data_IF_011139197399
#
_entry.id   IF_011139197399
#
_cell.length_a   1.000
_cell.length_b   1.000
_cell.length_c   1.000
_cell.angle_alpha   90.00
_cell.angle_beta   90.00
_cell.angle_gamma   90.00
#
_symmetry.space_group_name_H-M   'P 1'
#
loop_
_entity.id
_entity.type
_entity.pdbx_description
1 polymer ?
#
# COMPACT_ATOMS: atom_id res chain seq x y z
N UNK A 1 14.97 22.64 -37.75
CA UNK A 1 15.88 22.54 -37.28
C UNK A 1 16.73 21.26 -37.57
N UNK A 2 17.92 20.81 -38.26
CA UNK A 2 18.42 19.72 -38.87
C UNK A 2 18.70 18.54 -37.57
N UNK A 3 18.72 19.54 -36.25
CA UNK A 3 19.01 18.66 -34.95
C UNK A 3 17.47 18.25 -34.14
N UNK A 4 17.52 17.14 -34.26
CA UNK A 4 15.82 17.29 -33.30
C UNK A 4 16.20 16.79 -31.90
N UNK A 5 17.55 16.96 -31.22
CA UNK A 5 17.60 16.64 -29.95
C UNK A 5 17.99 17.83 -29.55
N UNK A 6 18.38 18.53 -28.22
CA UNK A 6 18.95 19.78 -27.91
C UNK A 6 20.46 19.65 -27.45
N UNK A 7 20.74 20.93 -28.58
CA UNK A 7 22.56 20.50 -28.56
C UNK A 7 23.13 20.72 -27.28
N UNK A 8 24.19 19.93 -27.00
CA UNK A 8 24.82 20.08 -25.94
C UNK A 8 25.78 20.80 -25.87
N UNK A 9 26.53 21.17 -24.66
CA UNK A 9 27.47 22.47 -24.38
C UNK A 9 28.74 22.46 -25.50
N UNK A 10 28.96 21.37 -25.79
CA UNK A 10 29.78 21.26 -27.18
C UNK A 10 29.42 21.56 -28.27
N UNK A 11 28.27 21.21 -28.84
CA UNK A 11 27.54 21.73 -29.87
C UNK A 11 26.96 22.77 -30.47
N UNK A 12 26.79 23.79 -28.91
CA UNK A 12 25.87 24.77 -28.82
C UNK A 12 27.21 25.81 -29.57
N UNK A 13 28.28 25.44 -29.40
CA UNK A 13 29.65 25.89 -29.50
C UNK A 13 30.42 26.00 -31.19
N UNK A 14 29.97 24.94 -31.69
CA UNK A 14 30.35 24.32 -32.69
C UNK A 14 29.82 25.21 -34.08
N UNK A 15 30.71 25.65 -35.09
CA UNK A 15 30.29 26.60 -36.13
C UNK A 15 30.79 26.17 -37.29
N UNK A 16 30.72 24.85 -37.97
CA UNK A 16 31.31 24.26 -39.36
C UNK A 16 31.09 25.31 -40.43
N UNK A 17 30.48 26.49 -40.42
CA UNK A 17 30.78 27.03 -41.92
C UNK A 17 30.67 28.87 -41.11
N UNK A 18 31.05 29.64 -41.74
CA UNK A 18 31.23 30.82 -41.87
C UNK A 18 29.79 31.56 -42.12
N UNK A 19 29.23 31.10 -42.15
CA UNK A 19 27.36 31.88 -42.28
C UNK A 19 27.28 31.80 -41.09
N UNK A 20 27.17 31.07 -40.40
CA UNK A 20 26.89 31.06 -39.00
C UNK A 20 25.65 30.13 -38.68
N UNK A 21 25.70 29.20 -39.29
CA UNK A 21 24.85 28.17 -39.13
C UNK A 21 24.86 26.75 -38.47
N UNK A 22 24.51 26.76 -37.39
CA UNK A 22 24.32 25.77 -36.47
C UNK A 22 24.01 24.53 -36.45
N UNK A 23 24.77 23.56 -36.30
CA UNK A 23 24.27 22.46 -36.37
C UNK A 23 25.19 21.63 -35.19
N UNK A 24 24.76 19.97 -34.87
CA UNK A 24 25.77 19.57 -34.06
C UNK A 24 27.18 19.06 -34.95
N UNK A 25 27.49 18.18 -34.41
CA UNK A 25 28.78 17.92 -35.03
C UNK A 25 28.53 16.56 -35.58
N UNK A 26 27.52 15.38 -34.88
CA UNK A 26 26.68 14.28 -35.66
C UNK A 26 26.71 14.88 -37.02
N UNK A 27 25.47 15.63 -37.44
CA UNK A 27 24.68 16.10 -38.23
C UNK A 27 26.05 16.88 -39.06
N UNK A 28 27.02 17.39 -39.23
CA UNK A 28 28.06 18.29 -39.71
C UNK A 28 28.76 16.77 -40.37
N UNK A 29 29.33 15.66 -39.92
CA UNK A 29 29.28 14.83 -40.08
C UNK A 29 28.74 13.75 -41.22
N UNK A 30 27.56 13.74 -40.86
CA UNK A 30 26.30 12.84 -41.78
C UNK A 30 26.71 13.64 -43.07
N UNK A 31 26.42 15.25 -43.29
CA UNK A 31 26.56 15.89 -44.40
C UNK A 31 27.83 15.57 -45.55
N UNK A 32 28.85 16.03 -44.67
CA UNK A 32 30.15 15.39 -45.05
C UNK A 32 30.14 14.17 -45.79
N UNK A 33 30.09 13.29 -45.42
CA UNK A 33 30.04 12.00 -45.51
C UNK A 33 29.24 11.11 -46.44
N UNK A 34 27.85 11.65 -46.40
CA UNK A 34 26.75 10.90 -46.81
C UNK A 34 26.03 11.18 -47.44
N UNK A 35 26.16 12.74 -47.21
CA UNK A 35 25.64 13.90 -48.48
C UNK A 35 25.99 14.50 -49.44
N UNK A 36 25.82 16.04 -49.66
CA UNK A 36 26.11 16.58 -50.57
C UNK A 36 27.40 17.61 -50.17
N UNK A 37 27.54 17.38 -48.41
CA UNK A 37 28.76 18.18 -48.70
C UNK A 37 28.74 19.68 -48.05
N UNK A 38 27.62 19.92 -48.29
CA UNK A 38 27.36 21.39 -48.60
C UNK A 38 26.32 22.00 -46.83
N UNK A 39 26.63 23.08 -46.65
CA UNK A 39 25.91 24.01 -45.76
C UNK A 39 24.21 24.00 -46.15
N UNK A 40 23.52 23.59 -45.13
CA UNK A 40 21.93 23.58 -45.12
C UNK A 40 21.19 25.11 -45.61
N UNK A 41 22.03 26.10 -44.77
CA UNK A 41 21.65 27.22 -45.39
C UNK A 41 22.06 28.10 -46.38
N UNK A 42 23.58 28.09 -46.56
CA UNK A 42 24.26 28.92 -47.49
C UNK A 42 24.94 28.34 -48.82
N UNK A 43 24.81 26.77 -48.43
CA UNK A 43 25.05 26.02 -49.83
C UNK A 43 26.67 25.98 -50.02
N UNK A 44 27.21 26.13 -49.24
CA UNK A 44 28.80 26.65 -49.26
C UNK A 44 29.27 25.14 -48.68
N UNK A 45 30.40 24.84 -49.85
CA UNK A 45 30.92 23.34 -49.44
C UNK A 45 31.84 23.62 -47.77
N UNK A 46 31.68 22.56 -47.00
CA UNK A 46 31.95 22.26 -45.80
C UNK A 46 33.90 22.27 -45.48
N UNK A 47 34.30 22.93 -45.14
CA UNK A 47 35.54 23.16 -44.71
C UNK A 47 36.28 22.63 -43.47
N UNK A 48 37.19 22.10 -43.07
CA UNK A 48 37.28 22.10 -41.57
C UNK A 48 38.49 22.96 -41.17
N UNK A 49 39.25 23.42 -42.25
CA UNK A 49 39.99 25.07 -41.98
C UNK A 49 39.12 26.25 -41.32
N UNK A 50 37.70 25.94 -42.19
CA UNK A 50 36.67 27.21 -41.50
C UNK A 50 35.78 26.68 -40.22
N UNK A 51 36.20 25.98 -39.40
CA UNK A 51 35.37 25.37 -38.40
C UNK A 51 36.10 26.47 -36.96
N UNK A 52 34.68 26.87 -36.82
CA UNK A 52 35.15 27.92 -35.93
C UNK A 52 34.43 27.22 -34.39
N UNK A 53 35.29 27.06 -33.28
CA UNK A 53 34.94 26.96 -31.89
C UNK A 53 34.73 27.99 -30.67
N UNK A 54 33.18 28.50 -30.89
CA UNK A 54 33.06 29.48 -29.54
C UNK A 54 33.85 29.33 -28.75
N UNK A 55 34.74 29.60 -27.98
CA UNK A 55 35.20 29.60 -26.40
C UNK A 55 33.37 29.72 -25.62
N UNK A 56 33.62 28.83 -24.48
CA UNK A 56 32.68 28.97 -23.97
C UNK A 56 32.82 30.39 -22.36
N UNK A 57 32.36 31.37 -22.67
CA UNK A 57 32.52 31.78 -21.10
C UNK A 57 32.71 31.39 -19.96
N UNK A 58 33.73 31.91 -19.21
CA UNK A 58 33.83 31.08 -17.43
C UNK A 58 32.70 31.33 -16.89
N UNK A 59 31.31 32.69 -17.25
CA UNK A 59 30.52 32.76 -17.00
C UNK A 59 29.63 31.82 -17.24
N UNK A 60 29.68 31.63 -18.59
CA UNK A 60 28.47 30.32 -18.76
C UNK A 60 29.16 29.30 -18.32
N UNK A 61 30.25 28.56 -18.42
CA UNK A 61 30.28 27.39 -17.39
C UNK A 61 30.06 27.45 -16.13
N UNK A 62 30.12 28.44 -15.29
CA UNK A 62 29.70 28.81 -14.06
C UNK A 62 28.20 28.38 -13.67
N UNK A 63 27.13 29.27 -14.24
CA UNK A 63 25.87 29.10 -14.84
C UNK A 63 25.03 27.53 -14.51
N UNK A 64 26.16 27.21 -15.63
CA UNK A 64 25.70 25.36 -16.06
C UNK A 64 26.19 24.55 -14.67
N UNK A 65 27.08 24.71 -14.00
CA UNK A 65 27.78 24.30 -13.10
C UNK A 65 26.41 24.68 -11.98
N UNK A 66 26.19 25.85 -11.97
CA UNK A 66 25.28 26.07 -10.92
C UNK A 66 24.11 25.35 -10.77
N UNK A 67 23.70 25.37 -11.93
CA UNK A 67 21.94 25.12 -12.38
C UNK A 67 22.34 23.50 -11.75
N UNK A 68 23.51 22.38 -12.81
CA UNK A 68 23.08 21.41 -11.98
C UNK A 68 23.73 20.80 -10.71
N UNK A 69 24.40 21.43 -10.00
CA UNK A 69 24.01 21.64 -8.33
C UNK A 69 22.68 22.00 -7.65
N UNK A 70 21.85 22.64 -8.30
CA UNK A 70 20.71 23.04 -7.90
C UNK A 70 19.64 21.90 -8.11
N UNK A 71 19.72 21.50 -9.30
CA UNK A 71 19.32 19.96 -9.85
C UNK A 71 19.63 18.88 -9.07
N UNK A 72 20.83 18.77 -8.80
CA UNK A 72 21.53 17.70 -8.15
C UNK A 72 20.84 17.90 -6.28
N UNK A 73 20.71 18.90 -6.27
CA UNK A 73 20.37 19.43 -4.54
C UNK A 73 18.62 18.88 -4.23
N UNK A 74 18.17 19.37 -5.42
CA UNK A 74 16.41 19.18 -5.50
C UNK A 74 16.20 17.60 -5.40
N UNK A 75 17.06 16.71 -6.50
CA UNK A 75 16.57 15.43 -6.67
C UNK A 75 17.32 15.03 -5.22
N UNK A 76 18.33 15.04 -4.97
CA UNK A 76 18.30 14.55 -3.06
C UNK A 76 17.09 14.48 -1.95
N UNK A 77 17.06 15.96 -2.21
CA UNK A 77 15.69 16.57 -1.33
C UNK A 77 14.57 15.76 -1.34
N UNK A 78 14.09 15.80 -2.99
CA UNK A 78 13.05 14.39 -3.15
C UNK A 78 13.00 13.34 -2.74
N UNK A 79 14.46 12.84 -3.15
CA UNK A 79 15.01 11.06 -2.09
C UNK A 79 14.53 11.21 -0.86
N UNK A 80 15.21 12.45 -0.34
CA UNK A 80 14.99 11.87 1.18
C UNK A 80 13.86 12.34 1.57
N UNK A 81 12.82 13.15 1.48
CA UNK A 81 11.56 13.02 1.42
C UNK A 81 10.72 11.35 0.90
N UNK A 82 11.07 11.23 -0.08
CA UNK A 82 10.15 9.78 0.08
C UNK A 82 11.21 8.81 0.79
N UNK A 83 12.57 8.42 0.93
CA UNK A 83 12.89 7.73 1.93
C UNK A 83 11.76 7.56 3.47
N UNK A 84 11.90 8.99 4.00
CA UNK A 84 11.18 9.32 4.95
C UNK A 84 9.83 8.79 5.18
N UNK A 85 9.26 9.20 4.13
CA UNK A 85 7.61 8.64 3.92
C UNK A 85 7.80 7.29 4.04
N UNK A 86 8.55 6.90 3.52
CA UNK A 86 8.41 4.92 3.16
C UNK A 86 8.94 4.70 5.01
N UNK A 87 9.81 5.12 5.65
CA UNK A 87 10.03 4.53 6.79
C UNK A 87 8.81 4.77 7.36
N UNK A 88 8.11 6.17 7.26
CA UNK A 88 7.17 6.73 8.60
C UNK A 88 5.57 5.51 8.13
N UNK A 89 5.45 5.01 6.79
CA UNK A 89 4.39 4.38 6.62
C UNK A 89 5.07 2.42 6.61
N UNK A 90 6.01 2.43 7.38
CA UNK A 90 6.44 1.07 7.04
C UNK A 90 6.72 1.20 8.98
N UNK A 91 6.46 1.79 9.84
CA UNK A 91 6.38 2.08 11.25
C UNK A 91 5.08 2.14 11.60
N UNK A 92 3.98 2.84 10.91
CA UNK A 92 2.23 2.89 11.23
C UNK A 92 1.93 1.54 10.96
N UNK A 93 2.43 0.75 9.55
CA UNK A 93 1.63 -0.77 9.12
C UNK A 93 2.33 -1.59 10.26
N UNK A 94 3.76 -1.67 10.97
CA UNK A 94 3.96 -2.51 12.22
C UNK A 94 3.19 -2.44 13.57
N UNK A 95 2.80 -0.78 13.62
CA UNK A 95 1.43 -0.49 14.40
C UNK A 95 0.52 -1.49 14.53
N UNK A 96 0.05 -1.31 13.37
CA UNK A 96 -1.53 -1.84 12.86
C UNK A 96 -1.31 -3.36 12.61
N UNK A 97 -0.25 -4.21 12.51
CA UNK A 97 0.03 -4.99 12.51
C UNK A 97 -0.24 -6.65 14.49
N UNK A 98 0.19 -5.16 14.75
CA UNK A 98 -0.39 -5.67 16.56
C UNK A 98 -1.58 -5.33 17.01
N UNK A 99 -2.11 -4.77 16.45
CA UNK A 99 -3.81 -4.11 16.79
C UNK A 99 -4.96 -4.86 16.64
N UNK A 100 -5.84 -5.01 17.77
CA UNK A 100 -7.30 -5.16 17.47
C UNK A 100 -8.08 -4.50 17.45
N UNK A 101 -9.28 -4.86 16.25
CA UNK A 101 -9.91 -4.16 16.04
C UNK A 101 -11.63 -4.87 16.64
N UNK A 102 -12.26 -3.90 17.54
CA UNK A 102 -13.71 -4.15 17.80
C UNK A 102 -14.31 -4.15 17.11
N UNK A 103 -15.05 -5.06 16.25
CA UNK A 103 -16.16 -5.15 15.68
C UNK A 103 -17.99 -5.01 16.29
N UNK A 104 -18.67 -4.15 15.63
CA UNK A 104 -19.70 -3.99 16.33
C UNK A 104 -20.60 -4.96 15.69
N UNK A 105 -20.79 -5.72 14.84
CA UNK A 105 -21.33 -7.18 14.17
C UNK A 105 -21.19 -8.44 14.23
N UNK A 106 -19.48 -8.40 15.56
CA UNK A 106 -19.26 -9.44 15.43
C UNK A 106 -19.01 -9.95 17.21
N UNK A 107 -19.81 -11.23 17.22
CA UNK A 107 -19.70 -11.56 18.59
C UNK A 107 -19.08 -12.59 19.01
N UNK A 108 -18.59 -12.75 20.18
CA UNK A 108 -17.66 -14.02 20.45
C UNK A 108 -18.56 -14.24 21.73
N UNK A 109 -18.81 -15.90 21.53
CA UNK A 109 -19.50 -16.49 22.91
C UNK A 109 -18.54 -17.48 23.36
N UNK A 110 -18.13 -17.06 24.39
CA UNK A 110 -17.64 -18.51 25.62
C UNK A 110 -18.07 -19.42 26.30
N UNK A 111 -17.60 -20.43 26.60
CA UNK A 111 -18.33 -21.13 27.61
C UNK A 111 -19.52 -21.89 27.27
N UNK A 112 -19.41 -22.30 26.27
CA UNK A 112 -20.36 -23.16 25.23
C UNK A 112 -19.36 -25.02 25.51
N UNK A 113 -20.78 -25.75 26.07
CA UNK A 113 -20.22 -27.63 25.91
C UNK A 113 -21.00 -27.93 24.78
N UNK A 114 -20.35 -28.18 23.60
CA UNK A 114 -21.08 -28.73 22.55
C UNK A 114 -21.49 -30.77 22.91
N UNK A 115 -22.66 -30.83 22.96
CA UNK A 115 -22.63 -32.36 22.67
C UNK A 115 -23.07 -32.91 21.62
N UNK A 116 -22.79 -31.97 20.38
CA UNK A 116 -23.04 -32.70 19.52
C UNK A 116 -21.79 -32.57 18.16
N UNK A 117 -21.83 -33.30 17.06
CA UNK A 117 -20.65 -33.53 16.28
C UNK A 117 -20.98 -31.84 15.51
N UNK A 118 -19.15 -31.40 15.25
CA UNK A 118 -18.98 -30.37 14.58
C UNK A 118 -19.60 -29.87 13.77
N UNK A 119 -19.89 -30.85 12.40
CA UNK A 119 -20.50 -29.72 11.33
C UNK A 119 -22.04 -29.91 11.77
N UNK A 120 -22.67 -30.98 12.30
CA UNK A 120 -24.20 -30.37 13.29
C UNK A 120 -24.22 -29.62 14.29
N UNK A 121 -23.21 -29.20 14.74
CA UNK A 121 -22.89 -27.83 15.29
C UNK A 121 -22.80 -26.92 14.78
N UNK A 122 -22.72 -26.59 13.64
CA UNK A 122 -22.60 -24.85 12.77
C UNK A 122 -24.04 -25.21 12.56
N UNK A 123 -24.91 -26.14 12.08
CA UNK A 123 -26.06 -25.86 11.55
C UNK A 123 -27.32 -25.69 12.55
N UNK A 124 -26.81 -26.34 13.69
CA UNK A 124 -27.50 -26.00 15.27
C UNK A 124 -27.59 -24.73 15.58
N UNK A 125 -26.31 -23.91 16.01
CA UNK A 125 -25.87 -22.92 16.24
C UNK A 125 -26.27 -21.40 15.05
N UNK A 126 -26.65 -22.34 14.23
CA UNK A 126 -27.40 -21.02 13.42
C UNK A 126 -29.19 -21.10 13.17
N UNK A 127 -29.49 -22.06 13.94
CA UNK A 127 -31.13 -22.19 13.83
C UNK A 127 -31.45 -21.08 14.74
N UNK A 128 -32.72 -21.23 14.95
CA UNK A 128 -33.30 -19.86 15.63
C UNK A 128 -33.75 -20.16 16.80
N UNK A 129 -33.51 -21.54 17.39
CA UNK A 129 -33.56 -22.35 18.85
C UNK A 129 -31.95 -21.49 19.38
N UNK A 130 -31.07 -20.96 18.89
CA UNK A 130 -29.46 -20.53 19.30
C UNK A 130 -29.28 -19.40 18.56
N UNK A 131 -28.16 -18.62 18.05
CA UNK A 131 -27.59 -17.45 17.23
C UNK A 131 -28.92 -17.26 16.02
N UNK A 132 -29.60 -17.67 15.98
CA UNK A 132 -30.17 -17.28 14.47
C UNK A 132 -31.75 -16.57 15.05
N UNK A 133 -32.01 -16.39 15.83
CA UNK A 133 -32.88 -15.82 16.43
C UNK A 133 -33.01 -14.64 16.83
N UNK A 134 -31.09 -13.64 16.64
CA UNK A 134 -31.19 -12.57 17.25
C UNK A 134 -31.01 -11.61 15.49
N UNK A 135 -30.78 -12.51 14.84
CA UNK A 135 -30.98 -11.57 13.27
C UNK A 135 -29.97 -13.08 12.28
N UNK A 136 -30.00 -11.80 11.17
CA UNK A 136 -29.59 -12.62 10.08
C UNK A 136 -27.91 -13.02 10.19
N UNK A 137 -27.50 -14.53 10.31
CA UNK A 137 -25.77 -14.52 10.45
C UNK A 137 -25.50 -14.55 9.12
N UNK A 138 -23.86 -13.63 8.86
CA UNK A 138 -23.80 -13.73 7.75
C UNK A 138 -22.49 -15.23 7.77
N UNK A 139 -21.91 -15.30 8.87
CA UNK A 139 -20.81 -16.57 9.11
C UNK A 139 -20.83 -16.75 10.70
N UNK A 140 -20.51 -17.90 10.91
CA UNK A 140 -20.41 -18.33 11.73
C UNK A 140 -18.60 -19.30 12.28
N UNK A 141 -18.12 -19.02 13.01
CA UNK A 141 -16.94 -20.01 13.36
C UNK A 141 -16.67 -20.57 14.38
N UNK A 142 -16.50 -21.49 14.74
CA UNK A 142 -16.31 -22.54 15.85
C UNK A 142 -14.54 -22.31 16.13
N UNK A 143 -14.10 -21.79 17.19
CA UNK A 143 -13.00 -22.09 17.68
C UNK A 143 -12.46 -23.27 19.08
N UNK A 144 -11.96 -24.06 18.85
CA UNK A 144 -11.90 -24.85 19.47
C UNK A 144 -10.25 -24.54 20.44
N UNK A 145 -10.64 -24.44 21.22
CA UNK A 145 -9.59 -24.42 22.71
C UNK A 145 -8.46 -25.41 22.40
N UNK A 146 -6.81 -25.34 22.35
CA UNK A 146 -6.08 -25.90 22.44
C UNK A 146 -5.19 -26.57 23.95
N UNK A 147 -6.63 -26.45 25.36
CA UNK A 147 -6.24 -26.66 26.22
C UNK A 147 -6.18 -28.29 26.68
N UNK A 148 -4.73 -28.85 26.70
CA UNK A 148 -4.97 -30.16 26.94
C UNK A 148 -5.32 -30.35 28.37
N UNK A 149 -6.18 -29.92 29.18
CA UNK A 149 -6.94 -29.99 30.72
C UNK A 149 -8.17 -31.05 30.43
N UNK A 150 -7.72 -32.04 30.67
CA UNK A 150 -9.03 -33.57 30.60
C UNK A 150 -10.28 -33.11 31.42
N UNK A 151 -10.72 -31.83 31.52
CA UNK A 151 -12.37 -31.37 32.43
C UNK A 151 -12.63 -30.28 31.65
N UNK A 152 -13.29 -30.73 30.52
CA UNK A 152 -14.41 -30.07 29.86
C UNK A 152 -14.11 -28.86 28.98
N UNK A 153 -13.86 -29.36 27.38
CA UNK A 153 -13.39 -28.86 26.03
C UNK A 153 -14.56 -27.39 26.24
N UNK A 154 -14.46 -26.49 26.41
CA UNK A 154 -15.13 -25.07 26.60
C UNK A 154 -14.59 -24.86 24.50
N UNK A 155 -15.63 -24.61 24.24
CA UNK A 155 -15.55 -24.19 22.32
C UNK A 155 -15.91 -22.50 22.45
N UNK A 156 -14.94 -21.41 21.76
CA UNK A 156 -15.53 -20.46 21.52
C UNK A 156 -16.23 -19.94 20.39
N UNK A 157 -17.74 -18.94 19.98
CA UNK A 157 -17.89 -18.88 18.54
C UNK A 157 -17.89 -17.84 18.50
N UNK A 158 -17.49 -17.39 17.30
CA UNK A 158 -17.29 -15.67 15.89
C UNK A 158 -18.98 -16.09 15.56
N UNK A 159 -19.69 -14.85 15.88
CA UNK A 159 -21.17 -14.84 15.26
C UNK A 159 -20.62 -13.63 14.54
N UNK A 160 -20.90 -13.18 12.85
CA UNK A 160 -21.01 -12.17 12.55
C UNK A 160 -22.58 -11.95 11.93
N UNK A 161 -23.19 -10.67 12.11
CA UNK A 161 -24.38 -10.60 12.03
C UNK A 161 -24.78 -9.69 10.80
N UNK A 162 -25.45 -9.48 9.84
CA UNK A 162 -25.96 -8.71 9.11
C UNK A 162 -26.04 -7.28 9.64
N UNK A 163 -26.77 -7.40 10.20
CA UNK A 163 -27.02 -5.66 11.64
C UNK A 163 -26.19 -5.81 12.64
N UNK A 164 -26.06 -4.68 13.44
CA UNK A 164 -24.95 -4.31 14.36
C UNK A 164 -25.62 -4.42 15.62
N UNK A 165 -26.76 -3.71 15.23
CA UNK A 165 -27.76 -3.95 16.24
C UNK A 165 -28.58 -5.28 16.36
N UNK A 166 -28.24 -6.86 16.03
CA UNK A 166 -28.44 -7.87 16.09
C UNK A 166 -27.52 -8.16 16.68
N UNK A 167 -26.40 -7.74 17.05
CA UNK A 167 -25.13 -8.62 17.71
C UNK A 167 -25.18 -8.18 19.04
N UNK A 168 -25.99 -6.35 19.10
CA UNK A 168 -26.24 -6.11 20.88
C UNK A 168 -27.03 -6.44 21.15
N UNK A 169 -27.72 -6.94 20.38
CA UNK A 169 -29.15 -7.81 20.95
C UNK A 169 -28.84 -9.15 21.87
N UNK A 170 -28.19 -10.09 20.93
CA UNK A 170 -27.46 -11.27 20.60
C UNK A 170 -26.68 -11.23 22.33
N UNK A 171 -25.57 -10.31 22.65
CA UNK A 171 -24.83 -10.08 23.63
C UNK A 171 -25.46 -9.94 24.88
N UNK A 172 -26.53 -8.93 24.96
CA UNK A 172 -27.07 -8.57 25.75
C UNK A 172 -28.14 -9.78 26.51
N UNK A 173 -28.76 -10.62 25.79
CA UNK A 173 -29.56 -12.04 25.82
C UNK A 173 -28.50 -13.16 25.95
N UNK A 174 -27.15 -13.32 25.59
CA UNK A 174 -26.40 -14.89 25.74
C UNK A 174 -25.35 -13.95 27.17
N UNK A 175 -24.97 -13.00 26.96
CA UNK A 175 -23.77 -12.79 28.21
C UNK A 175 -24.38 -13.04 29.59
N UNK A 176 -24.01 -13.82 30.31
CA UNK A 176 -24.29 -14.01 31.85
C UNK A 176 -25.36 -15.48 31.70
N UNK A 177 -25.77 -15.48 30.51
CA UNK A 177 -26.96 -17.03 30.72
C UNK A 177 -26.08 -18.61 30.82
N UNK A 178 -27.52 -19.22 31.43
CA UNK A 178 -26.71 -20.60 31.72
C UNK A 178 -27.14 -21.33 30.40
N UNK A 179 -26.03 -22.40 30.31
CA UNK A 179 -25.99 -23.52 29.47
C UNK A 179 -25.29 -24.78 29.98
N UNK A 180 -26.16 -25.92 30.08
CA UNK A 180 -25.83 -27.15 30.98
C UNK A 180 -24.56 -26.85 32.16
N UNK A 181 -24.69 -26.13 32.67
CA UNK A 181 -24.49 -25.22 34.18
C UNK A 181 -23.24 -24.74 34.33
N UNK A 182 -23.18 -23.95 33.04
CA UNK A 182 -21.55 -23.42 32.65
C UNK A 182 -22.70 -21.53 32.76
N UNK A 183 -22.17 -20.53 32.58
CA UNK A 183 -22.42 -19.03 32.38
C UNK A 183 -21.28 -19.47 31.21
N UNK A 184 -22.18 -18.32 30.17
CA UNK A 184 -21.74 -18.10 28.88
C UNK A 184 -21.52 -16.90 28.91
N UNK A 185 -20.17 -16.56 28.52
CA UNK A 185 -19.77 -15.02 28.18
C UNK A 185 -19.77 -14.81 27.03
N UNK A 186 -20.38 -13.59 26.57
CA UNK A 186 -20.72 -12.96 25.00
C UNK A 186 -20.06 -11.47 25.00
N UNK A 187 -19.46 -11.36 23.92
CA UNK A 187 -18.88 -9.74 23.99
C UNK A 187 -18.31 -9.43 22.92
N UNK A 188 -18.19 -8.21 21.90
CA UNK A 188 -18.23 -7.95 21.21
C UNK A 188 -16.68 -8.96 20.52
N UNK A 189 -16.43 -9.07 19.31
CA UNK A 189 -15.20 -9.71 18.59
C UNK A 189 -13.96 -8.72 18.03
N UNK A 190 -13.19 -9.51 18.56
CA UNK A 190 -11.97 -8.69 17.47
C UNK A 190 -11.60 -8.77 16.36
N UNK A 191 -11.38 -8.21 15.22
CA UNK A 191 -10.36 -8.66 14.10
C UNK A 191 -9.23 -7.80 14.19
N UNK A 192 -8.07 -8.93 13.06
CA UNK A 192 -7.02 -8.13 12.89
C UNK A 192 -6.93 -6.95 11.64
N UNK A 193 -5.88 -6.35 11.27
CA UNK A 193 -6.09 -5.81 10.01
C UNK A 193 -5.62 -7.33 8.95
N UNK A 194 -5.98 -7.33 7.80
CA UNK A 194 -5.64 -8.46 6.50
C UNK A 194 -3.97 -7.76 6.24
N UNK A 195 -3.88 -9.24 5.79
CA UNK A 195 -2.39 -9.02 5.44
C UNK A 195 -1.88 -8.62 4.03
N UNK A 196 -2.76 -8.40 3.36
CA UNK A 196 -2.59 -7.74 1.69
C UNK A 196 -2.90 -6.15 2.25
N UNK A 197 -3.97 -5.90 3.35
CA UNK A 197 -3.74 -4.59 3.59
C UNK A 197 -2.58 -4.01 3.97
N UNK A 198 -2.19 -4.84 4.72
CA UNK A 198 -0.69 -4.24 5.63
C UNK A 198 -0.18 -4.02 4.56
N UNK A 199 0.38 -4.99 3.30
CA UNK A 199 1.40 -4.99 2.32
C UNK A 199 0.89 -3.78 1.64
N UNK A 200 -0.01 -3.41 1.62
CA UNK A 200 -0.84 -2.31 0.95
C UNK A 200 -0.89 -2.72 -0.80
N UNK A 201 -1.41 -4.20 -0.94
CA UNK A 201 -2.23 -4.93 -1.85
C UNK A 201 -3.32 -4.55 -1.50
N UNK A 202 -4.03 -4.99 -3.01
CA UNK A 202 -5.42 -5.50 -2.67
C UNK A 202 -5.57 -6.57 -2.54
N UNK A 203 -6.61 -6.81 -1.72
CA UNK A 203 -7.23 -8.33 -1.09
C UNK A 203 -8.18 -9.10 -2.31
N UNK A 204 -7.42 -10.43 -2.97
CA UNK A 204 -8.11 -10.87 -3.90
C UNK A 204 -8.89 -11.93 -2.91
N UNK A 205 -8.84 -11.85 -1.74
CA UNK A 205 -10.39 -12.75 -0.83
C UNK A 205 -11.01 -12.10 -0.72
N UNK A 206 -12.15 -12.07 -1.57
CA UNK A 206 -13.78 -12.25 -1.53
C UNK A 206 -14.47 -12.18 -0.05
N UNK A 207 -14.25 -13.03 0.60
CA UNK A 207 -14.49 -13.43 1.89
C UNK A 207 -13.50 -13.35 2.66
N UNK A 208 -12.36 -12.30 2.92
CA UNK A 208 -11.81 -11.76 3.98
C UNK A 208 -12.49 -10.87 4.65
N UNK A 209 -12.21 -11.70 6.26
CA UNK A 209 -12.91 -11.23 7.22
C UNK A 209 -12.12 -10.45 8.42
N UNK A 210 -10.97 -10.17 7.36
CA UNK A 210 -9.96 -9.40 8.15
C UNK A 210 -10.00 -7.59 7.46
N UNK A 211 -9.72 -6.30 8.41
CA UNK A 211 -10.27 -5.26 8.33
C UNK A 211 -8.64 -4.65 6.97
N UNK A 212 -9.96 -4.30 6.02
CA UNK A 212 -9.50 -3.49 4.95
C UNK A 212 -9.03 -2.24 4.78
N UNK A 213 -9.56 -1.44 6.12
CA UNK A 213 -9.35 0.04 6.15
C UNK A 213 -9.09 0.28 7.56
N UNK A 214 -8.49 1.49 8.06
CA UNK A 214 -8.36 2.40 9.12
C UNK A 214 -9.32 2.22 10.09
N UNK A 215 -9.39 1.37 11.21
CA UNK A 215 -10.48 1.47 12.23
C UNK A 215 -10.35 3.03 13.01
N UNK A 216 -11.53 3.37 13.22
CA UNK A 216 -11.48 4.45 14.15
C UNK A 216 -10.60 4.02 15.97
N UNK A 217 -9.88 5.02 16.12
CA UNK A 217 -8.73 5.01 17.33
C UNK A 217 -9.73 4.31 18.86
N UNK A 218 -11.06 4.68 19.03
CA UNK A 218 -12.42 3.67 19.94
C UNK A 218 -12.12 2.69 20.05
N UNK A 219 -12.14 2.24 19.19
CA UNK A 219 -12.49 0.62 18.50
C UNK A 219 -10.79 -0.23 18.24
N UNK A 220 -9.75 0.39 18.22
CA UNK A 220 -8.50 -0.60 18.20
C UNK A 220 -8.04 -0.41 19.96
N UNK A 221 -7.65 -1.66 19.81
CA UNK A 221 -6.91 -1.87 20.93
C UNK A 221 -5.73 -2.94 20.66
N UNK A 222 -4.47 -2.71 21.84
CA UNK A 222 -3.22 -3.45 21.83
C UNK A 222 -3.88 -4.73 22.16
N UNK A 223 -3.18 -6.03 22.10
CA UNK A 223 -3.01 -7.17 22.80
C UNK A 223 -3.11 -7.37 24.16
N UNK A 224 -2.36 -6.34 24.75
CA UNK A 224 -2.33 -5.86 26.57
C UNK A 224 -3.62 -5.15 26.96
N UNK A 225 -3.77 -4.12 26.06
CA UNK A 225 -5.55 -3.73 26.26
C UNK A 225 -6.84 -4.92 26.68
N UNK A 226 -6.37 -5.67 26.10
CA UNK A 226 -7.50 -6.70 26.13
C UNK A 226 -7.49 -7.52 26.64
N UNK A 227 -5.99 -8.03 27.62
CA UNK A 227 -6.02 -8.84 28.82
C UNK A 227 -5.49 -8.21 30.24
N UNK A 228 -6.07 -6.98 30.29
CA UNK A 228 -5.97 -6.08 31.45
C UNK A 228 -7.34 -6.13 32.11
#
# INVERSE_FOLDING_TARGET
>A
PLCVEELDLSDKHFRPCPCGYQICQFCYNNIKTTLNGLCPACRRPYDDSTIEWKKISPEEMAMHKADLAQQAKKKAAARQKEAQKREADSLSRKHLAGLRVVQRNLVYVTGLAPTISENELLETLRGDQYFGRYGKIIKIVVSKSKETSHHQQSIGVYVTYARKEDAATCIAAVDGSQNYGRTLRAQYGTTKYCSAFLRNETCNNRNCMFLHEPADENESFTRQDLSA
#
